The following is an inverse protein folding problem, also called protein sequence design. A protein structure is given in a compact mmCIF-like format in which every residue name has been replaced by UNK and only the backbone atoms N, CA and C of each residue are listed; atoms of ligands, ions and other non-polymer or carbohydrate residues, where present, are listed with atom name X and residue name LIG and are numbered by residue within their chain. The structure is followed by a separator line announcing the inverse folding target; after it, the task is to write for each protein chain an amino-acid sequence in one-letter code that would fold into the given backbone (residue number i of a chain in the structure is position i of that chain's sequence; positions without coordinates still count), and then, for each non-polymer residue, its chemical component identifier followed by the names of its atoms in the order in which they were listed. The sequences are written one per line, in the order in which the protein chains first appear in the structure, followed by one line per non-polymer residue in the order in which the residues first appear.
data_IF_086562158565
#
_entry.id   IF_086562158565
#
_cell.length_a   1.000
_cell.length_b   1.000
_cell.length_c   1.000
_cell.angle_alpha   90.00
_cell.angle_beta   90.00
_cell.angle_gamma   90.00
#
_symmetry.space_group_name_H-M   'P 1'
#
loop_
_entity.id
_entity.type
_entity.pdbx_description
1 polymer ?
#
# COMPACT_ATOMS: atom_id res chain seq x y z
N UNK A 1 13.33 5.41 89.13
CA UNK A 1 13.09 4.06 88.87
C UNK A 1 12.86 4.37 87.08
N UNK A 2 13.24 4.34 86.37
CA UNK A 2 13.65 3.95 84.96
C UNK A 2 13.08 4.28 83.86
N UNK A 3 13.17 4.71 82.50
CA UNK A 3 14.34 5.66 81.69
C UNK A 3 13.93 5.03 80.17
N UNK A 4 13.97 6.51 79.79
CA UNK A 4 14.33 6.65 78.03
C UNK A 4 13.16 6.58 77.18
N UNK A 5 13.11 7.16 76.31
CA UNK A 5 13.55 7.17 74.62
C UNK A 5 13.59 8.62 74.17
N UNK A 6 14.57 8.42 73.26
CA UNK A 6 14.70 9.45 71.84
C UNK A 6 14.07 8.66 70.83
N UNK A 7 12.98 9.30 70.10
CA UNK A 7 12.82 9.02 69.09
C UNK A 7 12.28 10.70 68.23
N UNK A 8 13.47 11.40 67.19
CA UNK A 8 13.81 11.11 66.21
C UNK A 8 12.03 10.94 65.01
N UNK A 9 12.04 12.11 64.84
CA UNK A 9 10.94 12.46 64.06
C UNK A 9 11.02 11.73 62.12
N UNK A 10 11.43 10.44 62.24
CA UNK A 10 11.55 10.49 61.15
C UNK A 10 10.07 10.97 60.01
N UNK A 11 10.54 11.55 58.82
CA UNK A 11 10.21 12.35 57.62
C UNK A 11 9.25 10.58 57.00
N UNK A 12 7.61 11.16 57.09
CA UNK A 12 7.03 10.37 55.74
C UNK A 12 6.55 11.16 54.92
N UNK A 13 7.09 11.93 53.90
CA UNK A 13 6.35 11.90 52.84
C UNK A 13 5.46 11.71 52.48
N UNK A 14 4.42 10.90 52.53
CA UNK A 14 3.56 10.17 51.93
C UNK A 14 3.06 11.25 50.49
N UNK A 15 3.50 10.77 49.53
CA UNK A 15 3.35 11.36 48.50
C UNK A 15 1.90 10.30 48.13
N UNK A 16 0.85 11.35 47.68
CA UNK A 16 -0.02 10.45 46.81
C UNK A 16 -0.92 11.98 45.76
N UNK A 17 -0.06 11.69 44.82
CA UNK A 17 -0.47 12.83 43.38
C UNK A 17 -0.83 11.96 42.46
N UNK A 18 -1.06 10.38 42.69
CA UNK A 18 -0.89 9.33 41.67
C UNK A 18 -1.91 8.40 41.88
N UNK A 19 -3.50 8.68 42.27
CA UNK A 19 -4.39 7.69 42.28
C UNK A 19 -5.25 7.71 41.51
N UNK A 20 -5.37 9.44 40.73
CA UNK A 20 -6.54 9.45 39.63
C UNK A 20 -6.50 8.88 38.42
N UNK A 21 -5.14 8.76 37.94
CA UNK A 21 -5.53 7.71 36.72
C UNK A 21 -5.78 6.46 36.52
N UNK A 22 -4.95 5.47 38.21
CA UNK A 22 -5.24 3.97 37.79
C UNK A 22 -6.69 3.35 38.07
N UNK A 23 -7.13 4.71 38.76
CA UNK A 23 -8.62 4.75 39.24
C UNK A 23 -10.04 4.28 38.27
N UNK A 24 -9.50 5.54 37.21
CA UNK A 24 -10.42 5.72 35.71
C UNK A 24 -9.91 4.33 34.69
N UNK A 25 -9.14 3.77 34.43
CA UNK A 25 -8.78 3.11 33.78
C UNK A 25 -9.45 1.49 34.28
N UNK A 26 -8.98 1.11 35.75
CA UNK A 26 -9.65 0.43 36.50
C UNK A 26 -11.04 0.32 36.55
N UNK A 27 -11.79 1.35 36.28
CA UNK A 27 -13.34 1.67 36.79
C UNK A 27 -13.69 1.44 35.55
N UNK A 28 -13.02 2.14 34.05
CA UNK A 28 -13.54 1.59 32.62
C UNK A 28 -13.45 0.11 32.44
N UNK A 29 -12.54 -0.72 32.84
CA UNK A 29 -12.45 -2.58 32.76
C UNK A 29 -13.45 -2.72 33.38
N UNK A 30 -14.00 -2.59 34.82
CA UNK A 30 -14.61 -2.89 36.10
C UNK A 30 -16.18 -3.10 35.26
N UNK A 31 -16.20 -2.05 34.27
CA UNK A 31 -17.51 -1.66 33.89
C UNK A 31 -18.51 -0.52 34.47
N UNK A 32 -17.72 -0.12 35.58
CA UNK A 32 -18.50 0.85 36.60
C UNK A 32 -18.31 1.81 36.53
N UNK A 33 -18.02 2.44 34.72
CA UNK A 33 -17.65 3.78 34.54
C UNK A 33 -19.03 3.66 33.28
N UNK A 34 -19.50 2.43 32.65
CA UNK A 34 -20.52 2.31 32.33
C UNK A 34 -22.13 2.70 32.48
N UNK A 35 -22.16 1.88 33.72
CA UNK A 35 -23.45 1.64 34.85
C UNK A 35 -23.75 3.37 34.93
N UNK A 36 -22.81 4.57 34.75
CA UNK A 36 -22.67 5.80 35.52
C UNK A 36 -24.31 6.43 34.98
N UNK A 37 -25.13 6.48 35.19
CA UNK A 37 -27.25 7.34 34.56
C UNK A 37 -26.23 8.04 33.21
N UNK A 38 -25.83 9.33 34.18
CA UNK A 38 -24.59 10.08 32.56
C UNK A 38 -24.20 9.65 31.53
N UNK A 39 -23.68 8.19 31.58
CA UNK A 39 -23.32 7.30 30.06
C UNK A 39 -24.58 6.51 29.85
N UNK A 40 -25.46 6.36 30.28
CA UNK A 40 -26.18 5.34 29.95
C UNK A 40 -27.10 6.39 29.25
N UNK A 41 -27.45 7.49 30.13
CA UNK A 41 -27.86 8.35 28.79
C UNK A 41 -27.34 8.91 27.23
N UNK A 42 -26.53 8.75 27.36
CA UNK A 42 -25.36 9.05 26.55
C UNK A 42 -25.25 7.55 25.55
N UNK A 43 -25.51 6.38 25.82
CA UNK A 43 -25.66 4.97 25.03
C UNK A 43 -25.50 4.90 23.51
N UNK A 44 -26.84 5.50 23.70
CA UNK A 44 -27.23 5.96 21.63
C UNK A 44 -26.20 6.29 21.43
N UNK A 45 -25.47 7.62 21.15
CA UNK A 45 -24.73 8.22 20.79
C UNK A 45 -23.11 7.38 20.36
N UNK A 46 -22.98 6.81 21.76
CA UNK A 46 -21.67 5.83 21.88
C UNK A 46 -21.55 5.02 20.56
N UNK A 47 -22.74 3.88 20.56
CA UNK A 47 -22.67 3.13 19.62
C UNK A 47 -23.00 3.74 18.30
N UNK A 48 -23.57 5.06 17.82
CA UNK A 48 -23.80 5.29 16.47
C UNK A 48 -22.12 6.04 16.21
N UNK A 49 -21.32 5.96 17.32
CA UNK A 49 -19.92 6.36 17.17
C UNK A 49 -19.05 5.15 16.68
N UNK A 50 -19.02 4.19 17.47
CA UNK A 50 -18.85 2.81 17.32
C UNK A 50 -18.98 2.36 15.98
N UNK A 51 -20.53 2.37 15.58
CA UNK A 51 -20.70 1.90 14.03
C UNK A 51 -19.82 2.97 13.03
N UNK A 52 -20.05 4.35 13.20
CA UNK A 52 -18.93 4.90 12.10
C UNK A 52 -17.37 4.83 12.09
N UNK A 53 -16.95 4.34 13.42
CA UNK A 53 -15.32 3.72 13.65
C UNK A 53 -15.45 2.28 12.60
N UNK A 54 -16.53 1.75 13.02
CA UNK A 54 -16.33 0.54 12.33
C UNK A 54 -16.32 0.18 10.55
N UNK A 55 -17.32 1.44 9.95
CA UNK A 55 -17.54 1.39 8.70
C UNK A 55 -16.68 2.34 8.37
N UNK A 56 -16.00 3.34 9.27
CA UNK A 56 -13.83 3.90 9.00
C UNK A 56 -13.33 3.11 8.80
N UNK A 57 -13.07 2.21 9.54
CA UNK A 57 -12.09 0.80 9.27
C UNK A 57 -12.61 0.24 7.87
N UNK A 58 -13.29 -0.48 7.94
CA UNK A 58 -13.83 -0.92 6.68
C UNK A 58 -13.60 -0.62 5.19
N UNK A 59 -14.00 0.98 5.08
CA UNK A 59 -13.62 1.72 3.83
C UNK A 59 -12.39 2.12 4.16
N UNK A 60 -11.30 2.53 4.70
CA UNK A 60 -9.95 2.71 4.80
C UNK A 60 -9.31 1.18 4.01
N UNK A 61 -9.59 -0.43 4.33
CA UNK A 61 -9.54 -1.69 4.13
C UNK A 61 -9.75 -1.38 2.53
N UNK A 62 -10.47 -0.98 2.19
CA UNK A 62 -10.98 -1.18 0.93
C UNK A 62 -10.14 -0.19 0.14
N UNK A 63 -9.97 0.96 0.65
CA UNK A 63 -9.06 1.88 -0.50
C UNK A 63 -7.95 1.73 -0.10
N UNK A 64 -6.94 1.10 0.66
CA UNK A 64 -5.77 0.05 0.38
C UNK A 64 -5.84 -0.69 -0.46
N UNK A 65 -6.58 -1.67 -0.47
CA UNK A 65 -6.53 -2.50 -1.79
C UNK A 65 -6.95 -2.17 -2.74
N UNK A 66 -7.45 -1.18 -3.08
CA UNK A 66 -8.00 -0.42 -4.53
C UNK A 66 -6.56 0.17 -4.80
N UNK A 67 -5.65 1.11 -4.19
CA UNK A 67 -4.61 1.91 -4.65
C UNK A 67 -3.56 0.70 -4.88
N UNK A 68 -3.66 -0.54 -3.80
CA UNK A 68 -2.18 -1.67 -4.19
C UNK A 68 -3.02 -1.69 -5.59
N UNK A 69 -3.93 -2.33 -5.79
CA UNK A 69 -4.31 -3.02 -7.32
C UNK A 69 -4.29 -1.89 -8.38
N UNK A 70 -4.00 -0.77 -8.09
CA UNK A 70 -3.50 0.39 -9.21
C UNK A 70 -2.58 0.41 -9.63
N UNK A 71 -1.68 0.54 -8.55
CA UNK A 71 0.16 0.23 -8.45
C UNK A 71 0.58 -0.40 -9.68
N UNK A 72 -0.08 -2.06 -9.14
CA UNK A 72 0.27 -3.18 -9.75
C UNK A 72 0.13 -2.74 -11.73
N UNK A 73 -1.85 -3.24 -11.41
CA UNK A 73 -2.34 -2.59 -12.96
C UNK A 73 -1.15 -1.77 -13.80
N UNK A 74 -1.16 -0.58 -12.90
CA UNK A 74 -0.39 0.56 -13.45
C UNK A 74 1.25 0.01 -14.15
N UNK A 75 2.04 -0.89 -13.31
CA UNK A 75 3.12 -1.54 -13.59
C UNK A 75 2.80 -2.03 -14.57
N UNK A 76 1.61 -3.55 -14.73
CA UNK A 76 1.75 -4.31 -15.74
C UNK A 76 1.71 -3.57 -16.85
N UNK A 77 0.45 -2.48 -17.28
CA UNK A 77 0.64 -1.69 -18.31
C UNK A 77 1.81 -1.25 -19.05
N UNK A 78 2.67 -0.69 -17.70
CA UNK A 78 4.22 -0.34 -18.25
C UNK A 78 4.71 -1.34 -19.11
N UNK A 79 4.44 -2.46 -17.96
CA UNK A 79 5.69 -3.35 -18.45
C UNK A 79 5.27 -4.01 -19.97
N UNK A 80 3.90 -4.06 -20.51
CA UNK A 80 3.83 -4.74 -21.40
C UNK A 80 3.81 -3.66 -22.54
N UNK A 81 3.64 -2.37 -22.35
CA UNK A 81 4.25 -1.21 -23.40
C UNK A 81 5.86 -1.20 -23.49
N UNK A 82 6.54 -1.44 -22.69
CA UNK A 82 7.76 -1.84 -22.97
C UNK A 82 8.54 -3.13 -23.55
N UNK A 83 7.38 -3.71 -23.28
CA UNK A 83 7.46 -5.12 -24.25
C UNK A 83 7.07 -5.24 -25.31
N UNK A 84 6.20 -4.50 -26.09
CA UNK A 84 5.03 -4.25 -27.22
C UNK A 84 6.52 -3.22 -28.16
N UNK A 85 7.13 -2.09 -27.17
CA UNK A 85 8.10 -1.25 -28.19
C UNK A 85 9.47 -2.47 -28.30
N UNK A 86 9.80 -3.32 -27.20
CA UNK A 86 10.83 -3.61 -27.42
C UNK A 86 10.49 -5.19 -28.61
N UNK A 87 9.44 -5.69 -28.57
CA UNK A 87 9.49 -7.12 -29.56
C UNK A 87 8.78 -5.76 -31.53
N UNK A 88 8.47 -4.93 -31.24
CA UNK A 88 8.13 -3.98 -32.49
C UNK A 88 9.95 -3.57 -33.22
N UNK A 89 10.69 -3.33 -32.01
CA UNK A 89 11.98 -2.60 -32.48
C UNK A 89 13.16 -3.71 -32.79
N UNK A 90 12.73 -5.35 -32.15
CA UNK A 90 13.37 -6.23 -32.74
C UNK A 90 12.64 -6.42 -34.39
N UNK A 91 11.59 -6.47 -34.34
CA UNK A 91 11.00 -6.87 -36.11
C UNK A 91 11.48 -5.73 -37.09
N UNK A 92 11.49 -4.63 -36.62
CA UNK A 92 12.13 -3.54 -37.35
C UNK A 92 13.66 -3.50 -38.02
N UNK A 93 14.33 -4.13 -36.61
CA UNK A 93 15.52 -4.51 -36.89
C UNK A 93 16.16 -5.69 -38.13
N UNK A 94 15.15 -6.77 -37.51
CA UNK A 94 15.54 -7.67 -38.29
C UNK A 94 14.74 -7.31 -39.95
N UNK A 95 13.65 -6.58 -39.97
CA UNK A 95 12.81 -6.28 -41.40
C UNK A 95 14.04 -5.63 -42.38
N UNK A 96 14.82 -4.48 -41.43
CA UNK A 96 15.87 -3.95 -42.24
C UNK A 96 16.58 -4.10 -43.44
N UNK A 97 16.61 -3.69 -44.91
CA UNK A 97 16.74 -4.25 -45.86
C UNK A 97 18.20 -4.71 -45.95
N UNK A 98 19.39 -3.93 -45.50
CA UNK A 98 20.53 -4.30 -44.72
C UNK A 98 20.67 -6.01 -43.91
N UNK A 99 19.55 -5.96 -42.86
CA UNK A 99 20.13 -7.36 -42.10
C UNK A 99 19.29 -8.45 -43.32
N UNK A 100 18.31 -8.48 -43.41
CA UNK A 100 17.23 -9.03 -44.51
C UNK A 100 18.64 -9.54 -45.87
N UNK A 101 19.49 -8.60 -46.11
CA UNK A 101 19.99 -9.10 -47.24
C UNK A 101 21.65 -9.65 -46.73
N UNK A 102 21.91 -9.41 -44.96
CA UNK A 102 22.61 -10.06 -44.94
C UNK A 102 22.26 -11.44 -44.50
N UNK A 103 20.72 -11.87 -44.04
CA UNK A 103 20.16 -13.29 -43.95
C UNK A 103 20.23 -13.96 -44.85
N UNK A 104 19.90 -13.29 -45.87
CA UNK A 104 19.80 -13.75 -47.38
C UNK A 104 20.79 -14.55 -47.99
N UNK A 105 22.32 -13.64 -47.71
CA UNK A 105 23.51 -13.98 -47.72
C UNK A 105 23.80 -15.40 -46.98
N UNK A 106 23.63 -15.42 -45.58
CA UNK A 106 23.64 -16.55 -44.92
C UNK A 106 23.07 -18.01 -44.54
N UNK A 107 21.43 -17.76 -45.39
CA UNK A 107 21.00 -19.06 -46.37
C UNK A 107 21.54 -19.48 -47.11
N UNK A 108 22.53 -18.80 -47.87
CA UNK A 108 22.98 -18.87 -49.36
C UNK A 108 21.70 -19.02 -50.01
N UNK A 109 20.55 -17.79 -50.33
CA UNK A 109 19.54 -18.05 -50.92
C UNK A 109 20.18 -17.19 -52.10
N UNK A 110 20.25 -17.38 -53.30
CA UNK A 110 20.58 -16.68 -54.51
C UNK A 110 19.84 -15.32 -54.97
N UNK A 111 19.27 -14.11 -54.23
CA UNK A 111 18.16 -13.26 -54.21
C UNK A 111 19.83 -12.01 -53.99
N UNK A 112 19.42 -11.27 -55.12
CA UNK A 112 20.26 -9.94 -55.05
C UNK A 112 19.12 -8.80 -55.02
N UNK A 113 20.09 -7.54 -54.42
CA UNK A 113 18.92 -6.33 -53.94
C UNK A 113 18.90 -5.78 -55.37
N UNK A 114 17.21 -5.84 -56.00
CA UNK A 114 17.21 -4.91 -57.42
C UNK A 114 18.11 -3.35 -57.31
N UNK A 115 18.85 -3.36 -57.66
CA UNK A 115 19.54 -1.94 -58.19
C UNK A 115 18.79 -0.73 -58.92
N UNK A 116 17.67 -1.31 -59.63
CA UNK A 116 17.04 -0.72 -60.53
C UNK A 116 15.44 -0.79 -60.44
N UNK A 117 14.61 0.32 -60.92
CA UNK A 117 12.92 0.24 -61.09
C UNK A 117 12.94 -1.00 -61.63
N UNK A 118 11.58 -1.81 -61.09
CA UNK A 118 10.96 -2.47 -61.77
C UNK A 118 9.92 -2.22 -63.06
N UNK A 119 10.66 -2.61 -64.28
CA UNK A 119 9.58 -2.61 -65.29
C UNK A 119 7.95 -2.79 -65.60
N UNK A 120 6.99 -1.94 -65.51
CA UNK A 120 5.90 -2.55 -65.86
C UNK A 120 5.68 -3.08 -67.21
N UNK A 121 5.03 -4.18 -67.25
CA UNK A 121 4.63 -4.40 -68.64
C UNK A 121 3.27 -4.04 -68.72
N UNK A 122 2.69 -3.11 -69.49
CA UNK A 122 1.39 -2.97 -70.02
C UNK A 122 1.13 -3.55 -70.74
N UNK A 123 0.19 -4.75 -71.00
CA UNK A 123 -0.29 -5.30 -71.95
C UNK A 123 -1.90 -4.14 -72.98
N UNK A 124 -1.34 -3.88 -73.88
CA UNK A 124 -2.32 -3.73 -75.20
C UNK A 124 -3.20 -4.80 -75.79
#
# INVERSE_FOLDING_TARGET
MVRGKKSIEFIDEQKEQTESKRMSVRGLIDGSLLTREAVIKQLPYIIFLTLLILIYIGNRYHAEKVVRKTVELQNEVRELRSEAITTSAELMFISKQSEVTKLVKRKNLELEELKKPPKIIEIH
#
